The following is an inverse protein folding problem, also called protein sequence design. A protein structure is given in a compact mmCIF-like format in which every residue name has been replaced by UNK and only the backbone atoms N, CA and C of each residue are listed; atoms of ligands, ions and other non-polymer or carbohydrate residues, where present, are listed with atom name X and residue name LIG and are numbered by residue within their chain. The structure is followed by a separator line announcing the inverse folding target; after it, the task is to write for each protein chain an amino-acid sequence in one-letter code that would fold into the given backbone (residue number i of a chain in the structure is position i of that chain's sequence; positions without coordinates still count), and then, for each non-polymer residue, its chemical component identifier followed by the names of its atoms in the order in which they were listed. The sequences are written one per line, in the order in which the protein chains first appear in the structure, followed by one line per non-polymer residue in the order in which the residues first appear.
data_IF_753497294007
#
_entry.id   IF_753497294007
#
_cell.length_a   1.000
_cell.length_b   1.000
_cell.length_c   1.000
_cell.angle_alpha   90.00
_cell.angle_beta   90.00
_cell.angle_gamma   90.00
#
_symmetry.space_group_name_H-M   'P 1'
#
loop_
_entity.id
_entity.type
_entity.pdbx_description
1 polymer ?
#
# COMPACT_ATOMS: atom_id res chain seq x y z
N UNK A 1 19.69 40.33 32.52
CA UNK A 1 19.00 41.08 33.96
C UNK A 1 19.25 40.17 35.52
N UNK A 2 20.06 41.03 36.05
CA UNK A 2 21.00 40.44 37.49
C UNK A 2 19.60 40.21 38.19
N UNK A 3 19.66 39.19 38.52
CA UNK A 3 18.68 38.99 40.04
C UNK A 3 19.64 38.09 41.04
N UNK A 4 20.68 39.31 41.37
CA UNK A 4 21.53 38.29 43.08
C UNK A 4 20.15 38.51 44.21
N UNK A 5 19.55 37.16 44.36
CA UNK A 5 18.97 36.73 45.98
C UNK A 5 19.86 36.52 46.73
N UNK A 6 20.70 37.16 47.78
CA UNK A 6 20.77 36.89 48.65
C UNK A 6 20.71 36.01 49.94
N UNK A 7 21.58 34.68 50.01
CA UNK A 7 21.63 33.77 51.38
C UNK A 7 22.62 34.42 51.95
N UNK A 8 23.33 35.65 52.06
CA UNK A 8 24.14 36.21 53.19
C UNK A 8 23.51 36.60 54.44
N UNK A 9 22.43 35.55 54.55
CA UNK A 9 22.24 35.62 56.44
C UNK A 9 22.04 33.90 56.69
N UNK A 10 22.95 33.82 57.20
CA UNK A 10 23.16 32.83 57.72
C UNK A 10 23.06 32.89 59.14
N UNK A 11 22.14 33.48 59.87
CA UNK A 11 21.91 33.71 61.38
C UNK A 11 22.28 32.22 61.75
N UNK A 12 23.31 32.54 62.58
CA UNK A 12 24.26 31.87 63.57
C UNK A 12 23.49 31.82 64.74
N UNK A 13 22.36 30.72 64.82
CA UNK A 13 21.28 30.23 65.80
C UNK A 13 21.95 29.16 66.71
N UNK A 14 23.05 29.98 67.64
CA UNK A 14 23.71 29.20 68.67
C UNK A 14 22.70 29.02 69.74
N UNK A 15 21.97 27.91 69.48
CA UNK A 15 21.15 27.03 70.19
C UNK A 15 22.12 26.09 70.73
N UNK A 16 22.25 26.34 71.96
CA UNK A 16 23.33 25.53 72.85
C UNK A 16 23.09 24.50 73.27
N UNK A 17 23.25 23.22 72.40
CA UNK A 17 23.17 21.83 72.60
C UNK A 17 24.27 21.62 73.30
N UNK A 18 24.31 21.60 74.41
CA UNK A 18 25.87 21.29 75.41
C UNK A 18 25.62 19.83 75.97
N UNK A 19 24.74 19.22 75.95
CA UNK A 19 24.66 17.68 75.66
C UNK A 19 24.75 16.55 74.71
N UNK A 20 26.37 15.48 75.17
CA UNK A 20 26.23 14.45 74.26
C UNK A 20 25.37 14.09 73.57
N UNK A 21 24.08 13.43 74.00
CA UNK A 21 23.14 13.12 73.27
C UNK A 21 22.27 13.55 72.59
N UNK A 22 22.18 15.07 72.58
CA UNK A 22 21.79 16.42 71.70
C UNK A 22 22.73 15.75 69.85
N UNK A 23 23.81 16.47 70.77
CA UNK A 23 24.74 16.46 69.24
C UNK A 23 24.53 15.41 68.34
N UNK A 24 24.43 13.90 68.95
CA UNK A 24 24.52 13.06 68.08
C UNK A 24 23.16 12.75 67.49
N UNK A 25 22.08 12.92 67.48
CA UNK A 25 21.11 13.21 66.81
C UNK A 25 20.51 14.18 66.05
N UNK A 26 21.16 15.16 66.10
CA UNK A 26 21.98 16.04 64.91
C UNK A 26 22.57 16.17 64.26
N UNK A 27 23.80 14.16 64.18
CA UNK A 27 24.76 14.33 63.37
C UNK A 27 24.17 13.02 62.72
N UNK A 28 22.76 12.36 62.97
CA UNK A 28 22.00 11.73 62.10
C UNK A 28 21.24 12.23 61.10
N UNK A 29 20.63 13.35 61.31
CA UNK A 29 19.62 14.32 60.45
C UNK A 29 20.74 15.21 59.40
N UNK A 30 22.19 15.19 59.92
CA UNK A 30 22.76 16.07 58.83
C UNK A 30 23.69 15.04 58.12
N UNK A 31 23.89 13.55 58.04
CA UNK A 31 24.37 12.34 57.46
C UNK A 31 23.13 12.23 56.44
N UNK A 32 22.01 12.29 56.66
CA UNK A 32 20.82 11.50 56.10
C UNK A 32 20.20 13.04 54.96
N UNK A 33 20.53 14.42 55.35
CA UNK A 33 21.24 15.66 54.81
C UNK A 33 21.67 15.72 53.32
N UNK A 34 23.50 15.09 53.94
CA UNK A 34 24.44 14.75 52.92
C UNK A 34 24.28 13.56 52.13
N UNK A 35 23.62 12.49 51.96
CA UNK A 35 23.39 11.95 51.59
C UNK A 35 21.95 12.35 50.64
N UNK A 36 21.01 12.93 50.95
CA UNK A 36 20.16 13.40 50.41
C UNK A 36 20.73 14.16 48.83
N UNK A 37 21.93 14.61 49.50
CA UNK A 37 22.72 15.79 49.13
C UNK A 37 23.16 15.14 47.16
N UNK A 38 24.22 14.03 48.26
CA UNK A 38 24.96 13.33 46.91
C UNK A 38 24.17 12.40 46.22
N UNK A 39 22.72 12.12 46.44
CA UNK A 39 21.66 11.35 45.78
C UNK A 39 21.08 11.84 45.27
N UNK A 40 20.98 13.44 45.26
CA UNK A 40 19.73 14.08 44.32
C UNK A 40 18.62 13.85 44.71
N UNK A 41 18.14 13.07 45.63
CA UNK A 41 16.68 12.05 46.14
C UNK A 41 15.93 13.67 47.26
N UNK A 42 15.16 14.02 46.29
CA UNK A 42 13.69 15.01 47.26
C UNK A 42 13.19 14.28 48.88
N UNK A 43 12.87 12.92 48.18
CA UNK A 43 12.43 11.99 49.19
C UNK A 43 13.33 11.81 50.75
N UNK A 44 14.98 11.79 50.60
CA UNK A 44 15.80 11.66 51.33
C UNK A 44 15.88 13.25 52.16
N UNK A 45 15.74 14.24 51.65
CA UNK A 45 16.03 15.26 52.16
C UNK A 45 14.72 16.06 52.44
N UNK A 46 13.70 15.22 52.48
CA UNK A 46 12.27 15.29 53.01
C UNK A 46 12.11 14.77 54.53
N UNK A 47 12.91 13.64 54.40
CA UNK A 47 12.99 12.60 55.91
C UNK A 47 14.08 13.26 56.99
N UNK A 48 15.17 13.79 56.14
CA UNK A 48 16.24 14.07 56.86
C UNK A 48 15.52 15.84 57.52
N UNK A 49 14.31 16.61 56.61
CA UNK A 49 13.43 17.53 57.47
C UNK A 49 12.42 17.04 58.89
N UNK A 50 12.09 16.28 58.42
CA UNK A 50 11.04 15.32 59.32
C UNK A 50 11.94 14.94 60.66
N UNK A 51 13.05 14.58 60.44
CA UNK A 51 13.94 13.89 61.48
C UNK A 51 14.26 15.30 62.39
N UNK A 52 15.07 16.19 61.40
CA UNK A 52 15.19 17.58 62.32
C UNK A 52 14.07 18.23 62.94
N UNK A 53 13.01 18.14 62.61
CA UNK A 53 11.73 18.52 63.03
C UNK A 53 11.42 17.65 64.33
N UNK A 54 11.33 16.31 64.46
CA UNK A 54 11.09 15.35 65.61
C UNK A 54 12.24 15.49 66.58
N UNK A 55 13.11 16.22 66.35
CA UNK A 55 14.41 15.99 67.48
C UNK A 55 14.40 17.63 68.29
N UNK A 56 13.61 18.49 67.30
CA UNK A 56 13.23 19.69 68.12
C UNK A 56 12.04 19.65 68.77
N UNK A 57 11.09 18.91 68.01
CA UNK A 57 9.83 18.55 69.23
C UNK A 57 10.56 18.08 70.76
N UNK A 58 11.04 16.93 70.50
CA UNK A 58 11.27 15.68 71.83
C UNK A 58 11.80 16.45 72.89
N UNK A 59 12.34 17.65 72.31
CA UNK A 59 13.79 18.34 73.10
C UNK A 59 12.56 18.70 74.62
N UNK A 60 10.85 19.21 73.56
CA UNK A 60 10.65 19.65 75.15
C UNK A 60 9.36 18.26 75.56
N UNK A 61 9.43 17.51 75.04
CA UNK A 61 8.20 16.24 75.86
C UNK A 61 8.87 15.56 76.49
N UNK A 62 9.99 14.87 76.32
CA UNK A 62 10.49 13.69 77.45
C UNK A 62 10.45 11.94 76.23
N UNK A 63 9.97 12.26 75.07
CA UNK A 63 9.51 11.17 74.23
C UNK A 63 10.93 10.66 73.56
N UNK A 64 11.17 9.27 73.20
CA UNK A 64 12.11 8.73 72.66
C UNK A 64 12.55 8.83 71.48
N UNK A 65 12.94 9.80 70.95
CA UNK A 65 13.51 10.48 69.41
C UNK A 65 13.98 9.92 68.70
N UNK A 66 14.91 8.55 69.72
CA UNK A 66 15.51 7.90 68.30
C UNK A 66 14.44 6.42 68.04
N UNK A 67 13.56 6.08 69.03
CA UNK A 67 12.08 5.16 68.52
C UNK A 67 11.59 6.15 67.24
N UNK A 68 11.37 7.16 67.60
CA UNK A 68 10.79 7.98 66.27
C UNK A 68 11.25 8.65 65.33
N UNK A 69 12.23 8.55 65.15
CA UNK A 69 13.60 8.15 63.77
C UNK A 69 13.51 6.89 63.14
N UNK A 70 13.54 5.80 63.89
CA UNK A 70 13.73 4.87 63.52
C UNK A 70 12.08 4.57 62.63
N UNK A 71 10.97 4.89 63.27
CA UNK A 71 9.87 4.72 63.06
C UNK A 71 10.11 5.16 61.77
N UNK A 72 9.93 6.72 61.58
CA UNK A 72 10.12 7.08 59.92
C UNK A 72 10.78 7.02 59.24
N UNK A 73 11.95 6.12 59.35
CA UNK A 73 12.94 5.27 58.69
C UNK A 73 12.28 3.58 57.96
N UNK A 74 12.28 3.19 58.97
CA UNK A 74 11.34 2.08 58.73
C UNK A 74 9.83 2.11 57.76
N UNK A 75 9.18 3.23 58.05
CA UNK A 75 7.66 3.35 56.94
C UNK A 75 8.04 3.87 55.57
N UNK A 76 9.50 4.46 55.23
CA UNK A 76 10.46 4.96 54.55
C UNK A 76 10.22 4.09 53.67
N UNK A 77 11.47 2.74 54.49
CA UNK A 77 12.16 1.56 53.99
C UNK A 77 10.21 0.87 53.45
N UNK A 78 9.77 0.54 54.01
CA UNK A 78 8.23 0.06 53.59
C UNK A 78 7.02 0.72 52.63
N UNK A 79 7.54 1.63 52.50
CA UNK A 79 6.93 2.38 51.24
C UNK A 79 7.88 2.22 50.14
N UNK A 80 8.93 2.52 50.39
CA UNK A 80 9.82 2.04 48.96
C UNK A 80 9.88 0.55 48.42
N UNK A 81 9.67 -0.59 49.15
CA UNK A 81 9.76 -1.90 49.01
C UNK A 81 8.54 -2.26 48.42
N UNK A 82 7.37 -1.44 48.96
CA UNK A 82 5.92 -1.40 48.33
C UNK A 82 5.75 -1.02 46.92
N UNK A 83 6.48 0.50 46.24
CA UNK A 83 6.56 1.38 45.41
C UNK A 83 7.45 0.25 44.39
N UNK A 84 8.19 -0.29 44.78
CA UNK A 84 9.16 -1.34 44.20
C UNK A 84 8.50 -2.43 43.93
N UNK A 85 7.72 -3.43 44.15
CA UNK A 85 6.85 -4.03 43.97
C UNK A 85 5.89 -4.14 43.13
N UNK A 86 5.33 -2.58 43.29
CA UNK A 86 4.37 -1.69 42.15
C UNK A 86 4.78 -1.50 41.01
N UNK A 87 6.13 -1.00 41.41
CA UNK A 87 6.77 -0.64 39.53
C UNK A 87 6.89 -1.72 38.66
N UNK A 88 7.30 -3.26 39.93
CA UNK A 88 7.94 -4.14 39.02
C UNK A 88 6.96 -4.82 38.01
N UNK A 89 5.68 -4.95 38.40
CA UNK A 89 4.55 -5.07 38.21
C UNK A 89 3.56 -4.75 37.08
N UNK A 90 3.96 -3.22 37.01
CA UNK A 90 3.59 -2.35 35.80
C UNK A 90 4.80 -1.87 34.86
N UNK A 91 5.85 -2.40 35.14
CA UNK A 91 6.42 -2.61 33.85
C UNK A 91 6.68 -3.64 33.25
N UNK A 92 6.49 -4.75 34.29
CA UNK A 92 6.34 -6.09 33.41
C UNK A 92 5.47 -6.43 32.18
N UNK A 93 4.05 -5.44 32.96
CA UNK A 93 2.43 -5.00 32.49
C UNK A 93 2.70 -4.14 30.88
N UNK A 94 3.38 -3.11 31.05
CA UNK A 94 3.52 -2.10 30.26
C UNK A 94 4.57 -2.45 28.75
N UNK A 95 5.76 -3.87 29.31
CA UNK A 95 6.58 -4.10 28.37
C UNK A 95 5.71 -5.04 27.77
N UNK A 96 5.02 -5.94 27.90
CA UNK A 96 4.21 -7.18 27.64
C UNK A 96 3.17 -6.60 26.92
N UNK A 97 2.74 -4.90 26.77
CA UNK A 97 1.16 -4.95 26.26
C UNK A 97 2.00 -4.33 25.19
N UNK A 98 2.98 -2.92 25.41
CA UNK A 98 3.73 -2.32 24.12
C UNK A 98 3.77 -3.71 23.51
N UNK A 99 4.76 -4.86 23.66
CA UNK A 99 5.28 -5.67 22.34
C UNK A 99 3.79 -6.15 21.91
N UNK A 100 3.20 -7.06 22.53
CA UNK A 100 1.41 -7.45 21.97
C UNK A 100 1.14 -5.95 21.00
N UNK A 101 0.92 -5.15 21.52
CA UNK A 101 0.33 -4.08 20.48
C UNK A 101 1.43 -3.74 19.82
N UNK A 102 2.77 -3.36 19.23
CA UNK A 102 3.48 -3.37 18.72
C UNK A 102 3.59 -4.56 17.22
N UNK A 103 3.57 -5.90 17.78
CA UNK A 103 3.15 -6.74 17.01
C UNK A 103 1.88 -6.61 16.25
N UNK A 104 1.04 -6.36 16.57
CA UNK A 104 -0.19 -6.50 16.14
C UNK A 104 -0.19 -4.92 15.08
N UNK A 105 0.18 -3.85 15.56
CA UNK A 105 0.57 -2.63 14.58
C UNK A 105 1.46 -3.14 13.26
N UNK A 106 2.67 -3.70 13.51
CA UNK A 106 3.36 -4.62 12.33
C UNK A 106 2.68 -5.29 11.58
N UNK A 107 1.66 -6.37 12.04
CA UNK A 107 1.16 -7.02 11.46
C UNK A 107 -0.14 -6.51 10.47
N UNK A 108 -0.93 -5.49 11.27
CA UNK A 108 -1.78 -4.26 10.49
C UNK A 108 -1.29 -3.71 9.34
N UNK A 109 -0.28 -2.96 9.64
CA UNK A 109 0.62 -2.33 8.74
C UNK A 109 0.72 -3.15 7.25
N UNK A 110 1.58 -4.46 7.61
CA UNK A 110 1.66 -5.38 6.47
C UNK A 110 0.66 -6.15 5.46
N UNK A 111 -0.60 -6.17 6.73
CA UNK A 111 -2.03 -6.50 6.07
C UNK A 111 -2.12 -5.24 5.01
N UNK A 112 -2.21 -4.03 5.26
CA UNK A 112 -2.48 -2.47 4.39
C UNK A 112 -1.64 -2.37 3.57
N UNK A 113 -0.67 -2.44 3.43
CA UNK A 113 0.99 -2.94 2.44
C UNK A 113 0.43 -3.88 0.79
N UNK A 114 0.00 -4.99 1.56
CA UNK A 114 -0.48 -6.04 0.72
C UNK A 114 -1.91 -5.42 0.34
N UNK A 115 -2.68 -4.91 0.87
CA UNK A 115 -4.14 -5.15 0.18
C UNK A 115 -4.40 -3.51 -0.82
N UNK A 116 -3.46 -2.32 -0.16
CA UNK A 116 -3.08 -1.40 -1.47
C UNK A 116 -2.31 -1.86 -2.00
N UNK A 117 -1.53 -2.88 -2.14
CA UNK A 117 -0.43 -3.22 -3.75
C UNK A 117 -1.46 -4.11 -4.74
N UNK A 118 -2.72 -4.97 -3.96
CA UNK A 118 -3.62 -5.72 -4.85
C UNK A 118 -4.31 -4.77 -5.36
N UNK A 119 -5.37 -3.78 -4.14
CA UNK A 119 -5.79 -2.31 -4.70
C UNK A 119 -5.42 -1.81 -6.18
N UNK A 120 -3.72 -1.27 -6.42
CA UNK A 120 -3.54 -0.97 -7.56
C UNK A 120 -3.22 -1.66 -8.74
N UNK A 121 -2.99 -3.06 -8.28
CA UNK A 121 -2.95 -4.08 -9.57
C UNK A 121 -4.65 -4.56 -10.28
N UNK A 122 -5.16 -4.21 -8.99
CA UNK A 122 -6.70 -4.58 -9.93
C UNK A 122 -7.11 -2.96 -10.44
N UNK A 123 -6.83 -1.89 -9.68
CA UNK A 123 -7.25 -0.82 -10.52
C UNK A 123 -6.26 -0.46 -11.83
N UNK A 124 -5.22 -1.16 -11.95
CA UNK A 124 -4.20 -1.21 -13.14
C UNK A 124 -4.90 -1.72 -14.54
N UNK A 125 -5.28 -3.53 -13.94
CA UNK A 125 -6.39 -4.29 -14.72
C UNK A 125 -7.65 -3.99 -15.35
N UNK A 126 -8.15 -3.00 -14.10
CA UNK A 126 -9.50 -1.97 -14.81
C UNK A 126 -9.16 -1.19 -15.58
N UNK A 127 -8.26 -0.50 -15.65
CA UNK A 127 -7.82 0.43 -16.93
C UNK A 127 -7.57 -0.10 -17.82
N UNK A 128 -7.10 -1.45 -18.35
CA UNK A 128 -6.48 -2.44 -19.29
C UNK A 128 -7.92 -2.95 -19.99
N UNK A 129 -8.63 -3.28 -19.30
CA UNK A 129 -9.81 -3.75 -19.62
C UNK A 129 -10.89 -3.22 -20.16
N UNK A 130 -10.79 -1.61 -20.18
CA UNK A 130 -11.20 -0.86 -20.43
C UNK A 130 -11.21 -0.55 -21.73
N UNK A 131 -10.02 -0.29 -21.91
CA UNK A 131 -9.57 0.37 -23.14
C UNK A 131 -9.75 -1.18 -23.98
N UNK A 132 -9.20 -2.08 -23.85
CA UNK A 132 -9.66 -3.64 -24.38
C UNK A 132 -11.23 -3.75 -25.23
N UNK A 133 -12.05 -2.99 -24.12
CA UNK A 133 -13.18 -3.21 -24.46
C UNK A 133 -13.65 -1.97 -25.69
N UNK A 134 -13.30 -0.98 -25.17
CA UNK A 134 -13.10 0.28 -26.05
C UNK A 134 -12.52 -0.51 -27.27
N UNK A 135 -11.27 -1.00 -27.22
CA UNK A 135 -10.90 -1.43 -28.86
C UNK A 135 -11.96 -1.95 -29.88
N UNK A 136 -12.50 -3.60 -28.71
CA UNK A 136 -12.89 -4.02 -29.57
C UNK A 136 -14.62 -3.83 -30.12
N UNK A 137 -14.49 -2.91 -29.28
CA UNK A 137 -16.57 -2.25 -29.87
C UNK A 137 -15.96 -1.34 -30.85
N UNK A 138 -14.94 -0.31 -31.12
CA UNK A 138 -14.57 -0.06 -32.34
C UNK A 138 -14.14 -1.12 -33.80
N UNK A 139 -13.27 -2.44 -33.29
CA UNK A 139 -13.17 -3.11 -34.04
C UNK A 139 -14.45 -4.06 -34.46
N UNK A 140 -15.29 -4.17 -33.50
CA UNK A 140 -16.74 -4.70 -33.93
C UNK A 140 -17.43 -3.84 -35.01
N UNK A 141 -17.42 -2.58 -34.95
CA UNK A 141 -18.55 -1.57 -35.78
C UNK A 141 -17.75 -1.85 -37.24
N UNK A 142 -15.78 -1.33 -36.88
CA UNK A 142 -15.70 -1.30 -38.14
C UNK A 142 -15.69 -3.35 -39.13
N UNK A 143 -16.00 -3.91 -38.44
CA UNK A 143 -16.38 -5.31 -39.15
C UNK A 143 -17.47 -5.49 -39.44
N UNK A 144 -18.58 -4.77 -38.73
CA UNK A 144 -20.00 -5.02 -39.30
C UNK A 144 -20.09 -4.12 -40.09
N UNK A 145 -19.58 -2.90 -40.47
CA UNK A 145 -19.42 -1.87 -41.58
C UNK A 145 -19.35 -2.70 -42.78
N UNK A 146 -17.95 -3.15 -42.80
CA UNK A 146 -16.95 -3.56 -43.95
C UNK A 146 -18.09 -5.13 -44.13
N UNK A 147 -18.55 -5.89 -43.50
CA UNK A 147 -19.39 -6.84 -43.76
C UNK A 147 -20.94 -6.61 -44.67
N UNK A 148 -21.41 -5.58 -44.05
CA UNK A 148 -22.52 -4.68 -44.95
C UNK A 148 -22.03 -4.35 -46.46
N UNK A 149 -21.06 -3.82 -46.35
CA UNK A 149 -20.41 -3.66 -47.28
C UNK A 149 -20.26 -4.51 -48.65
N UNK A 150 -19.27 -5.25 -47.68
CA UNK A 150 -18.98 -6.76 -48.72
C UNK A 150 -20.69 -7.43 -49.19
N UNK A 151 -21.47 -7.52 -48.33
CA UNK A 151 -22.64 -7.94 -48.69
C UNK A 151 -23.63 -7.65 -49.70
N UNK A 152 -23.84 -6.00 -49.83
CA UNK A 152 -23.99 -5.11 -50.65
C UNK A 152 -23.30 -5.11 -52.13
N UNK A 153 -22.28 -5.37 -52.45
CA UNK A 153 -21.02 -5.43 -53.15
C UNK A 153 -21.67 -7.14 -54.08
N UNK A 154 -21.92 -7.93 -52.86
CA UNK A 154 -21.86 -9.37 -53.72
C UNK A 154 -23.80 -9.66 -54.26
N UNK A 155 -24.46 -8.77 -53.23
CA UNK A 155 -25.53 -8.37 -54.13
C UNK A 155 -25.97 -8.01 -55.48
N UNK A 156 -25.05 -6.92 -55.48
CA UNK A 156 -25.12 -6.26 -56.61
C UNK A 156 -24.44 -6.80 -58.08
N UNK A 157 -23.23 -7.52 -57.50
CA UNK A 157 -22.44 -8.28 -58.57
C UNK A 157 -23.47 -9.55 -58.74
N UNK A 158 -23.96 -10.22 -57.92
CA UNK A 158 -25.20 -11.19 -58.31
C UNK A 158 -26.16 -11.11 -59.03
N UNK A 159 -26.51 -9.89 -58.81
CA UNK A 159 -27.92 -9.20 -59.90
C UNK A 159 -26.92 -8.97 -61.10
N UNK A 160 -25.94 -8.23 -61.23
CA UNK A 160 -25.19 -8.05 -62.70
C UNK A 160 -25.06 -9.23 -63.49
N UNK A 161 -24.03 -10.29 -62.69
CA UNK A 161 -24.46 -11.42 -62.91
C UNK A 161 -25.40 -12.28 -63.54
N UNK A 162 -26.61 -12.26 -63.00
CA UNK A 162 -28.10 -12.79 -63.86
C UNK A 162 -28.09 -12.33 -64.89
N UNK A 163 -28.25 -10.79 -65.19
CA UNK A 163 -28.46 -9.82 -66.06
C UNK A 163 -27.55 -11.06 -67.24
N UNK A 164 -25.96 -9.95 -67.43
CA UNK A 164 -25.39 -10.61 -67.99
C UNK A 164 -25.03 -12.11 -68.44
N UNK A 165 -25.12 -13.24 -67.57
CA UNK A 165 -25.64 -14.67 -68.23
C UNK A 165 -26.02 -15.14 -69.09
N UNK A 166 -27.48 -14.21 -69.07
CA UNK A 166 -27.84 -14.85 -70.49
C UNK A 166 -27.46 -14.24 -72.05
N UNK A 167 -26.88 -13.20 -71.73
CA UNK A 167 -26.49 -12.66 -72.79
C UNK A 167 -25.10 -12.95 -73.40
N UNK A 168 -24.30 -13.90 -72.17
CA UNK A 168 -23.29 -14.63 -72.08
C UNK A 168 -23.98 -16.17 -73.21
N UNK A 169 -24.59 -16.43 -72.33
CA UNK A 169 -24.77 -17.56 -73.08
C UNK A 169 -25.79 -17.68 -74.63
N UNK A 170 -26.30 -16.59 -74.42
CA UNK A 170 -26.90 -16.59 -75.57
C UNK A 170 -25.87 -16.62 -76.92
N UNK A 171 -24.78 -15.33 -76.20
CA UNK A 171 -23.51 -15.06 -77.24
C UNK A 171 -22.65 -16.62 -77.64
N UNK A 172 -22.90 -17.52 -76.50
CA UNK A 172 -22.07 -19.02 -76.69
C UNK A 172 -22.72 -19.80 -77.69
N UNK A 173 -24.15 -19.83 -77.66
CA UNK A 173 -24.61 -20.49 -78.32
C UNK A 173 -24.79 -19.79 -80.20
N UNK A 174 -24.72 -18.50 -80.24
CA UNK A 174 -24.84 -18.04 -81.57
C UNK A 174 -23.19 -18.26 -81.92
N UNK A 175 -22.00 -18.59 -81.20
CA UNK A 175 -21.08 -18.65 -81.75
C UNK A 175 -20.40 -20.04 -82.39
N UNK A 176 -21.22 -20.91 -81.10
CA UNK A 176 -21.56 -22.29 -81.43
C UNK A 176 -22.37 -22.69 -83.07
N UNK A 177 -23.25 -22.05 -82.91
CA UNK A 177 -24.19 -22.26 -84.10
C UNK A 177 -23.13 -21.44 -85.55
N UNK A 178 -22.72 -20.37 -85.31
CA UNK A 178 -21.69 -20.25 -86.29
C UNK A 178 -20.10 -20.58 -86.89
N UNK A 179 -19.71 -22.00 -85.97
CA UNK A 179 -18.82 -22.77 -85.94
C UNK A 179 -19.49 -23.93 -86.56
N UNK A 180 -20.81 -24.36 -86.15
CA UNK A 180 -21.45 -25.39 -86.76
C UNK A 180 -21.40 -24.80 -88.58
N UNK A 181 -21.66 -23.93 -88.49
CA UNK A 181 -22.18 -23.21 -90.25
C UNK A 181 -20.63 -23.38 -91.05
N UNK A 182 -19.86 -22.84 -90.41
CA UNK A 182 -18.65 -22.53 -90.77
C UNK A 182 -17.70 -24.74 -91.41
N UNK A 183 -18.11 -25.52 -90.07
CA UNK A 183 -17.74 -26.63 -89.99
C UNK A 183 -18.74 -27.33 -91.29
N UNK A 184 -19.97 -27.08 -91.39
CA UNK A 184 -20.64 -27.50 -92.43
C UNK A 184 -20.44 -26.96 -93.85
N UNK A 185 -20.28 -25.67 -93.94
CA UNK A 185 -19.77 -25.05 -95.04
C UNK A 185 -18.24 -25.31 -95.62
N UNK A 186 -16.82 -25.56 -94.50
CA UNK A 186 -15.65 -26.21 -95.31
C UNK A 186 -15.92 -27.93 -95.00
N UNK A 187 -16.84 -28.56 -94.41
CA UNK A 187 -16.64 -30.24 -94.56
C UNK A 187 -17.40 -30.54 -95.79
N UNK A 188 -18.80 -29.65 -96.49
CA UNK A 188 -19.59 -29.89 -97.67
C UNK A 188 -18.58 -29.44 -98.43
N UNK A 189 -17.67 -30.52 -98.90
CA UNK A 189 -16.57 -29.94 -99.64
C UNK A 189 -17.08 -29.38 -101.27
N UNK A 190 -17.07 -28.68 -101.73
CA UNK A 190 -17.07 -28.32 -103.56
C UNK A 190 -16.08 -27.18 -103.70
N UNK A 191 -15.52 -27.51 -104.73
CA UNK A 191 -13.77 -26.93 -104.70
C UNK A 191 -14.53 -25.31 -105.72
N UNK A 192 -15.18 -24.32 -105.24
CA UNK A 192 -15.43 -23.03 -105.92
C UNK A 192 -14.66 -21.88 -105.23
N UNK A 193 -13.93 -21.69 -104.32
CA UNK A 193 -13.01 -21.10 -104.15
C UNK A 193 -11.33 -21.69 -103.69
N UNK A 194 -10.69 -21.82 -105.27
CA UNK A 194 -9.75 -21.54 -105.05
C UNK A 194 -8.91 -20.27 -105.40
N UNK A 195 -8.05 -19.93 -103.82
CA UNK A 195 -6.81 -19.26 -103.81
C UNK A 195 -7.15 -18.92 -102.35
N UNK A 196 -6.46 -19.53 -101.51
CA UNK A 196 -5.47 -19.57 -100.22
C UNK A 196 -6.12 -20.41 -99.31
N UNK A 197 -5.46 -21.45 -99.20
CA UNK A 197 -5.37 -22.70 -98.23
C UNK A 197 -4.61 -22.77 -97.21
N UNK A 198 -5.08 -22.79 -96.31
CA UNK A 198 -3.84 -22.62 -95.00
C UNK A 198 -4.28 -21.35 -93.51
N UNK A 199 -5.43 -20.55 -93.73
CA UNK A 199 -5.77 -19.96 -92.78
C UNK A 199 -7.26 -20.26 -92.00
N UNK A 200 -7.79 -21.03 -93.21
CA UNK A 200 -9.27 -21.57 -92.15
C UNK A 200 -9.20 -22.36 -91.02
N UNK A 201 -8.70 -23.29 -91.18
CA UNK A 201 -8.28 -24.83 -90.28
C UNK A 201 -7.67 -24.45 -88.96
N UNK A 202 -6.47 -22.92 -89.10
CA UNK A 202 -5.66 -21.98 -88.05
C UNK A 202 -6.97 -20.95 -87.07
N UNK A 203 -7.70 -20.45 -87.54
CA UNK A 203 -8.59 -19.58 -87.15
C UNK A 203 -9.96 -20.48 -86.10
N UNK A 204 -10.44 -21.81 -87.58
CA UNK A 204 -11.03 -22.38 -86.27
C UNK A 204 -10.65 -23.25 -84.87
N UNK A 205 -9.80 -23.46 -84.92
CA UNK A 205 -8.69 -24.18 -84.18
C UNK A 205 -8.35 -23.48 -82.81
N UNK A 206 -8.48 -22.06 -83.01
CA UNK A 206 -7.88 -20.90 -82.45
C UNK A 206 -9.36 -20.53 -81.32
N UNK A 207 -10.96 -20.86 -82.01
CA UNK A 207 -12.00 -20.73 -81.83
C UNK A 207 -12.42 -21.70 -81.02
N UNK A 208 -12.15 -22.64 -80.77
CA UNK A 208 -12.18 -23.92 -80.33
C UNK A 208 -11.47 -24.36 -78.64
N UNK A 209 -10.85 -23.57 -78.08
CA UNK A 209 -10.04 -23.34 -76.97
C UNK A 209 -10.78 -22.54 -76.02
#
# INVERSE_FOLDING_TARGET
DDLSYGLNQVSFVQTGITTRGGLRQFEAARFMRDLARKHHSTQLAQLAARMTSAIRASSHSGDDVFAKIKGLISDMVEKIEQEAAADATKKAFCDKELAESNQKKDEKTTEIEKLSTQIDKMSARSATLKEEVAALQTALGELSTSQAEMDKLRAEEKEQYTKNNADVEQGLYGIKLALKVLNEYYAKGDKAHAANDGGGEGIIGLLEV
#
